data_IF_334448292319
#
_entry.id   IF_334448292319
#
_cell.length_a   1.000
_cell.length_b   1.000
_cell.length_c   1.000
_cell.angle_alpha   90.00
_cell.angle_beta   90.00
_cell.angle_gamma   90.00
#
_symmetry.space_group_name_H-M   'P 1'
#
loop_
_entity.id
_entity.type
_entity.pdbx_description
1 polymer ?
#
# COMPACT_ATOMS: atom_id res chain seq x y z
N UNK A 1 10.71 56.51 12.03
CA UNK A 1 11.53 55.57 11.29
C UNK A 1 10.76 53.96 11.64
N UNK A 2 10.17 53.66 10.39
CA UNK A 2 9.98 52.72 10.24
C UNK A 2 10.48 51.45 9.36
N UNK A 3 11.15 50.24 10.11
CA UNK A 3 11.86 49.40 9.37
C UNK A 3 10.59 48.46 8.31
N UNK A 4 11.46 47.93 7.34
CA UNK A 4 10.50 47.55 6.69
C UNK A 4 10.83 45.93 6.69
N UNK A 5 9.57 45.09 7.37
CA UNK A 5 9.79 43.64 7.45
C UNK A 5 10.05 42.83 6.07
N UNK A 6 10.79 42.35 6.16
CA UNK A 6 11.38 41.56 5.09
C UNK A 6 10.31 40.42 4.85
N UNK A 7 9.63 40.43 3.71
CA UNK A 7 8.69 39.69 2.83
C UNK A 7 9.16 38.10 2.81
N UNK A 8 8.38 37.64 3.40
CA UNK A 8 8.57 35.68 2.94
C UNK A 8 8.20 35.99 1.36
N UNK A 9 9.32 35.64 0.61
CA UNK A 9 8.71 35.41 -0.96
C UNK A 9 8.27 34.07 -1.29
N UNK A 10 7.16 33.77 -1.51
CA UNK A 10 6.28 33.12 -1.44
C UNK A 10 6.70 32.85 -2.96
N UNK A 11 7.86 31.73 -3.62
CA UNK A 11 8.42 31.74 -4.67
C UNK A 11 7.17 30.86 -5.11
N UNK A 12 6.94 31.70 -7.03
CA UNK A 12 5.67 30.51 -7.81
C UNK A 12 6.31 29.01 -7.95
N UNK A 13 5.51 28.37 -7.99
CA UNK A 13 5.99 26.56 -8.05
C UNK A 13 6.59 26.70 -9.72
N UNK A 14 6.30 27.03 -10.51
CA UNK A 14 7.00 27.41 -11.59
C UNK A 14 8.56 27.51 -11.70
N UNK A 15 9.10 28.46 -10.59
CA UNK A 15 9.94 28.88 -11.13
C UNK A 15 10.93 27.83 -9.92
N UNK A 16 10.47 27.07 -9.06
CA UNK A 16 11.33 25.68 -8.55
C UNK A 16 11.57 24.65 -9.37
N UNK A 17 10.20 24.29 -10.42
CA UNK A 17 10.76 23.19 -11.73
C UNK A 17 11.53 23.90 -11.64
N UNK A 18 12.22 24.89 -12.41
CA UNK A 18 13.44 24.92 -13.41
C UNK A 18 14.63 25.87 -12.67
N UNK A 19 14.50 25.32 -11.51
CA UNK A 19 15.82 25.69 -10.58
C UNK A 19 16.71 24.72 -10.50
N UNK A 20 18.36 25.58 -11.33
CA UNK A 20 19.72 24.88 -11.12
C UNK A 20 20.24 26.10 -10.28
N UNK A 21 21.36 24.70 -9.64
CA UNK A 21 22.45 25.85 -9.26
C UNK A 21 22.88 26.80 -10.38
N UNK A 22 24.17 27.28 -9.67
CA UNK A 22 24.84 28.05 -10.52
C UNK A 22 26.20 26.99 -11.63
N UNK A 23 25.73 27.64 -12.96
CA UNK A 23 27.14 26.40 -13.62
C UNK A 23 26.43 24.92 -13.83
N UNK A 24 25.00 24.70 -13.14
CA UNK A 24 24.12 23.48 -13.43
C UNK A 24 23.59 23.39 -14.52
N UNK A 25 23.83 22.45 -15.47
CA UNK A 25 22.90 22.12 -16.65
C UNK A 25 21.74 21.36 -15.99
N UNK A 26 20.39 21.08 -17.07
CA UNK A 26 19.72 19.83 -16.73
C UNK A 26 20.25 18.35 -17.06
N UNK A 27 21.11 18.28 -17.98
CA UNK A 27 22.27 17.17 -17.84
C UNK A 27 22.92 16.93 -16.64
N UNK A 28 23.15 18.24 -15.85
CA UNK A 28 24.14 17.73 -14.61
C UNK A 28 23.21 17.44 -13.69
N UNK A 29 21.92 18.29 -13.67
CA UNK A 29 21.02 17.91 -12.35
C UNK A 29 20.31 16.55 -12.59
N UNK A 30 20.03 15.61 -13.79
CA UNK A 30 19.89 14.71 -13.83
C UNK A 30 20.84 13.18 -14.07
N UNK A 31 22.03 13.71 -13.93
CA UNK A 31 22.94 12.73 -13.95
C UNK A 31 23.93 13.08 -12.55
N UNK A 32 23.64 13.95 -11.61
CA UNK A 32 24.53 14.18 -10.71
C UNK A 32 24.60 13.08 -9.34
N UNK A 33 25.89 13.35 -9.14
CA UNK A 33 25.83 12.11 -7.67
C UNK A 33 26.32 13.08 -6.44
N UNK A 34 25.59 11.76 -5.70
CA UNK A 34 25.78 12.37 -4.31
C UNK A 34 26.85 13.19 -4.03
N UNK A 35 27.87 12.91 -4.66
CA UNK A 35 29.13 13.63 -3.98
C UNK A 35 28.81 15.03 -4.60
N UNK A 36 28.28 15.02 -5.95
CA UNK A 36 28.19 16.54 -6.40
C UNK A 36 26.59 17.30 -5.67
N UNK A 37 25.94 16.49 -5.13
CA UNK A 37 24.70 17.19 -4.15
C UNK A 37 25.54 17.62 -2.88
N UNK A 38 26.49 16.82 -2.24
CA UNK A 38 27.40 17.24 -0.87
C UNK A 38 28.24 18.40 -1.16
N UNK A 39 28.76 18.34 -2.22
CA UNK A 39 29.92 19.66 -2.98
C UNK A 39 28.73 21.14 -2.62
N UNK A 40 27.68 21.28 -3.20
CA UNK A 40 26.84 22.78 -2.79
C UNK A 40 26.58 23.17 -1.71
N UNK A 41 26.41 24.34 -1.58
CA UNK A 41 25.83 25.35 -0.40
C UNK A 41 24.79 24.55 0.53
N UNK A 42 24.50 24.84 1.22
CA UNK A 42 23.72 24.46 1.92
C UNK A 42 21.92 24.64 1.41
N UNK A 43 22.20 25.87 1.24
CA UNK A 43 20.82 26.97 0.86
C UNK A 43 20.50 26.63 -0.89
N UNK A 44 21.56 26.11 -1.85
CA UNK A 44 21.27 25.50 -2.91
C UNK A 44 20.87 23.97 -3.59
N UNK A 45 21.13 23.29 -2.24
CA UNK A 45 21.23 21.91 -1.73
C UNK A 45 19.37 21.62 -1.52
N UNK A 46 19.12 22.41 -0.40
CA UNK A 46 17.90 23.08 -0.18
C UNK A 46 16.85 23.28 -0.92
N UNK A 47 17.11 24.05 -2.21
CA UNK A 47 16.46 24.62 -3.49
C UNK A 47 16.50 23.13 -4.47
N UNK A 48 17.28 22.35 -4.28
CA UNK A 48 17.25 21.23 -5.40
C UNK A 48 16.33 20.12 -4.65
N UNK A 49 16.52 19.85 -3.34
CA UNK A 49 15.76 19.24 -2.47
C UNK A 49 14.12 19.07 -2.91
N UNK A 50 13.46 20.73 -2.49
CA UNK A 50 12.57 21.67 -3.08
C UNK A 50 11.96 21.15 -4.09
N UNK A 51 12.65 21.26 -5.48
CA UNK A 51 12.42 20.70 -6.63
C UNK A 51 12.32 19.52 -7.09
N UNK A 52 13.04 18.61 -6.44
CA UNK A 52 12.78 17.05 -6.42
C UNK A 52 11.32 16.84 -5.68
N UNK A 53 11.11 17.50 -4.61
CA UNK A 53 10.22 17.18 -4.13
C UNK A 53 8.75 17.29 -4.64
N UNK A 54 8.69 18.45 -5.78
CA UNK A 54 7.60 18.74 -6.30
C UNK A 54 7.18 18.33 -7.80
N UNK A 55 9.15 18.20 -8.50
CA UNK A 55 8.99 17.02 -9.67
C UNK A 55 8.27 15.81 -9.29
N UNK A 56 8.91 14.83 -8.09
CA UNK A 56 8.25 14.12 -7.57
C UNK A 56 6.64 13.70 -7.49
N UNK A 57 6.21 15.12 -6.59
CA UNK A 57 4.75 15.48 -7.03
C UNK A 57 3.94 15.16 -7.94
N UNK A 58 4.55 15.95 -8.72
CA UNK A 58 3.83 16.34 -9.98
C UNK A 58 4.02 14.40 -10.79
N UNK A 59 5.02 13.87 -10.84
CA UNK A 59 5.03 12.77 -11.17
C UNK A 59 3.62 11.94 -10.58
N UNK A 60 3.50 11.88 -9.13
CA UNK A 60 2.81 11.27 -8.34
C UNK A 60 1.28 11.03 -8.90
N UNK A 61 1.02 12.81 -8.98
CA UNK A 61 -0.19 13.37 -9.91
C UNK A 61 -0.58 12.77 -11.01
N UNK A 62 0.04 12.72 -11.64
CA UNK A 62 -0.22 12.37 -13.31
C UNK A 62 0.19 10.48 -13.26
N UNK A 63 0.47 9.74 -12.30
CA UNK A 63 0.53 8.12 -12.17
C UNK A 63 -0.74 8.21 -11.35
N UNK A 64 -1.46 9.31 -10.93
CA UNK A 64 -2.89 9.04 -10.03
C UNK A 64 -3.40 9.50 -11.25
N UNK A 65 -3.56 10.38 -12.44
CA UNK A 65 -4.62 10.38 -13.00
C UNK A 65 -4.58 9.34 -13.86
N UNK A 66 -3.45 8.65 -14.68
CA UNK A 66 -3.34 7.71 -15.34
C UNK A 66 -3.82 6.96 -15.07
N UNK A 67 -4.12 6.16 -13.51
CA UNK A 67 -4.60 5.34 -13.08
C UNK A 67 -6.01 5.82 -12.39
N UNK A 68 -6.82 6.50 -12.65
CA UNK A 68 -8.04 7.13 -13.05
C UNK A 68 -8.74 6.92 -13.81
N UNK A 69 -7.79 7.28 -14.78
CA UNK A 69 -8.75 7.22 -16.37
C UNK A 69 -8.44 5.91 -16.30
N UNK A 70 -7.54 5.08 -16.46
CA UNK A 70 -7.64 3.60 -16.64
C UNK A 70 -8.55 2.95 -15.81
N UNK A 71 -9.34 3.41 -14.05
CA UNK A 71 -10.48 2.27 -13.28
C UNK A 71 -11.84 3.03 -14.10
N UNK A 72 -11.84 4.06 -14.72
CA UNK A 72 -12.88 4.57 -15.39
C UNK A 72 -13.13 3.96 -16.72
N UNK A 73 -12.54 4.14 -17.06
CA UNK A 73 -12.51 2.92 -18.57
C UNK A 73 -12.41 0.77 -18.53
N UNK A 74 -11.99 1.08 -17.07
CA UNK A 74 -12.74 -0.88 -16.93
C UNK A 74 -13.59 -0.72 -15.65
N UNK A 75 -14.36 0.52 -15.60
CA UNK A 75 -15.71 0.07 -14.85
C UNK A 75 -15.67 0.18 -13.67
N UNK A 76 -14.41 0.42 -12.56
CA UNK A 76 -13.67 0.64 -11.50
C UNK A 76 -14.56 2.00 -10.97
N UNK A 77 -15.59 1.78 -9.84
CA UNK A 77 -15.79 3.60 -9.56
C UNK A 77 -14.75 4.54 -8.83
N UNK A 78 -14.65 5.50 -9.55
CA UNK A 78 -13.21 6.43 -8.37
C UNK A 78 -13.68 7.12 -7.46
N UNK A 79 -13.37 7.35 -6.30
CA UNK A 79 -14.05 8.21 -5.18
C UNK A 79 -14.26 9.00 -5.88
N UNK A 80 -15.48 9.57 -6.03
CA UNK A 80 -15.53 11.34 -6.71
C UNK A 80 -16.03 12.09 -5.05
N UNK A 81 -14.82 13.51 -4.99
CA UNK A 81 -14.96 14.05 -3.96
C UNK A 81 -16.23 14.59 -3.31
N UNK A 82 -17.47 14.10 -4.09
CA UNK A 82 -18.60 15.25 -3.89
C UNK A 82 -19.62 13.80 -4.23
N UNK A 83 -20.61 13.41 -3.27
CA UNK A 83 -21.07 12.35 -3.20
C UNK A 83 -22.50 12.70 -4.28
N UNK A 84 -22.59 12.24 -5.25
CA UNK A 84 -23.83 12.17 -6.69
C UNK A 84 -23.26 11.59 -7.41
N UNK A 85 -23.65 10.49 -7.90
CA UNK A 85 -24.15 9.99 -9.08
C UNK A 85 -23.74 8.41 -9.33
N UNK A 86 -25.03 7.60 -9.99
CA UNK A 86 -25.35 6.52 -10.81
C UNK A 86 -23.88 5.50 -11.23
N UNK A 87 -23.99 4.68 -11.01
CA UNK A 87 -23.32 3.98 -12.20
C UNK A 87 -23.90 3.74 -13.56
N UNK A 88 -23.16 3.86 -14.43
CA UNK A 88 -23.49 3.76 -15.55
C UNK A 88 -23.18 1.92 -16.29
N UNK A 89 -24.04 1.30 -16.72
CA UNK A 89 -23.59 0.02 -17.02
C UNK A 89 -22.22 -0.23 -17.59
N UNK A 90 -21.79 -1.41 -17.63
CA UNK A 90 -20.30 -1.98 -17.34
C UNK A 90 -20.60 -2.63 -18.76
N UNK A 91 -19.12 -2.48 -19.57
CA UNK A 91 -18.82 -3.46 -21.10
C UNK A 91 -18.38 -4.76 -19.75
N UNK A 92 -18.67 -5.17 -21.14
CA UNK A 92 -18.09 -7.46 -20.65
C UNK A 92 -16.93 -7.24 -20.91
N UNK A 93 -16.31 -7.71 -19.70
CA UNK A 93 -14.98 -8.31 -19.52
C UNK A 93 -14.35 -9.82 -19.67
N UNK A 94 -13.27 -10.31 -19.85
CA UNK A 94 -13.58 -11.22 -20.81
C UNK A 94 -13.13 -12.22 -19.61
N UNK A 95 -13.73 -13.74 -19.48
CA UNK A 95 -13.84 -14.41 -19.44
C UNK A 95 -12.64 -14.86 -18.14
N UNK A 96 -13.24 -15.27 -16.78
CA UNK A 96 -12.93 -15.33 -15.50
C UNK A 96 -11.86 -16.60 -15.00
N UNK A 97 -10.67 -16.50 -14.93
CA UNK A 97 -10.04 -18.23 -14.50
C UNK A 97 -10.71 -18.66 -13.02
N UNK A 98 -10.39 -20.10 -12.97
CA UNK A 98 -11.37 -20.51 -12.35
C UNK A 98 -11.08 -20.25 -10.79
N UNK A 99 -11.84 -19.41 -10.27
CA UNK A 99 -12.31 -18.95 -8.54
C UNK A 99 -12.34 -20.51 -7.75
N UNK A 100 -12.09 -20.50 -6.84
CA UNK A 100 -12.35 -21.59 -5.84
C UNK A 100 -13.42 -20.91 -4.96
N UNK A 101 -14.09 -21.99 -4.44
CA UNK A 101 -15.00 -21.90 -3.78
C UNK A 101 -15.34 -21.23 -2.35
N UNK A 102 -13.77 -21.28 -1.75
CA UNK A 102 -13.10 -20.56 -0.77
C UNK A 102 -12.95 -19.11 -0.59
N UNK A 103 -12.09 -18.83 -2.00
CA UNK A 103 -11.83 -17.77 -2.31
C UNK A 103 -13.04 -16.13 -2.44
N UNK A 104 -13.92 -17.21 -3.31
CA UNK A 104 -15.19 -16.59 -3.68
C UNK A 104 -15.94 -15.89 -2.18
N UNK A 105 -15.80 -16.92 -1.66
CA UNK A 105 -16.74 -16.89 -0.31
C UNK A 105 -15.94 -15.87 0.69
N UNK A 106 -14.63 -15.98 0.73
CA UNK A 106 -13.82 -14.63 1.38
C UNK A 106 -13.89 -13.51 0.81
N UNK A 107 -14.06 -13.47 -0.58
CA UNK A 107 -14.51 -12.33 -0.95
C UNK A 107 -16.09 -11.34 -0.68
N UNK A 108 -16.91 -12.42 -1.01
CA UNK A 108 -18.49 -11.55 -0.39
C UNK A 108 -18.62 -11.44 1.00
N UNK A 109 -17.90 -12.17 1.74
CA UNK A 109 -17.57 -12.10 3.22
C UNK A 109 -16.63 -10.56 3.59
N UNK A 110 -15.84 -9.75 2.70
CA UNK A 110 -15.26 -9.50 2.97
C UNK A 110 -16.33 -7.61 2.90
N UNK A 111 -16.51 -7.81 1.43
CA UNK A 111 -17.71 -7.00 1.10
C UNK A 111 -18.63 -6.54 2.06
N UNK A 112 -19.07 -7.59 2.74
CA UNK A 112 -20.22 -7.84 3.74
C UNK A 112 -19.67 -6.95 5.06
N UNK A 113 -18.78 -7.33 5.41
CA UNK A 113 -17.55 -6.94 6.34
C UNK A 113 -17.79 -5.02 6.42
N UNK A 114 -16.33 -4.49 5.11
CA UNK A 114 -16.77 -3.25 4.54
C UNK A 114 -17.46 -2.71 4.35
N UNK A 115 -19.18 -3.15 4.48
CA UNK A 115 -19.95 -2.39 4.53
C UNK A 115 -20.56 -2.06 5.61
N UNK A 116 -20.56 -3.18 6.25
CA UNK A 116 -21.30 -2.90 7.85
C UNK A 116 -21.11 -2.13 8.82
N UNK A 117 -19.25 -2.35 8.77
CA UNK A 117 -18.44 -1.16 9.37
C UNK A 117 -18.42 0.22 8.99
N UNK A 118 -18.68 0.26 7.50
CA UNK A 118 -18.36 1.04 7.30
C UNK A 118 -16.87 2.50 6.36
N UNK A 119 -16.38 0.76 6.55
CA UNK A 119 -14.81 1.59 6.43
C UNK A 119 -14.73 2.09 5.23
N UNK A 120 -14.14 3.65 5.76
CA UNK A 120 -13.68 4.87 4.83
C UNK A 120 -12.71 4.35 3.20
N UNK A 121 -11.92 3.67 4.59
CA UNK A 121 -10.34 2.95 2.84
C UNK A 121 -9.87 1.91 3.91
N UNK A 122 -9.81 0.95 2.44
CA UNK A 122 -9.07 -0.45 2.82
C UNK A 122 -7.75 -0.62 2.03
N UNK A 123 -7.26 -1.80 2.18
CA UNK A 123 -5.45 -2.04 1.62
C UNK A 123 -4.23 -2.01 2.86
N UNK A 124 -3.20 -2.04 2.25
CA UNK A 124 -1.84 -1.73 2.50
C UNK A 124 -1.21 -0.43 2.28
N UNK A 125 -0.36 -0.55 3.61
CA UNK A 125 0.70 0.44 3.63
C UNK A 125 2.03 -0.37 2.46
N UNK A 126 2.54 0.20 1.82
CA UNK A 126 3.37 -0.37 0.52
C UNK A 126 4.87 0.20 0.78
N UNK A 127 5.65 -0.07 1.65
CA UNK A 127 7.11 0.34 1.84
C UNK A 127 8.18 0.02 0.64
N UNK A 128 8.66 1.09 0.09
CA UNK A 128 9.91 1.20 -0.63
C UNK A 128 10.95 0.90 0.15
N UNK A 129 12.01 0.47 -0.21
CA UNK A 129 13.06 -0.32 0.41
C UNK A 129 14.61 -0.31 -0.22
N UNK A 130 14.34 -0.27 -1.89
CA UNK A 130 15.06 -0.30 -2.54
C UNK A 130 15.19 1.42 -3.22
N UNK A 131 16.20 2.07 -3.32
CA UNK A 131 16.51 3.25 -4.27
C UNK A 131 17.29 3.39 -4.83
N UNK A 132 18.12 2.28 -5.03
CA UNK A 132 19.54 2.36 -6.34
C UNK A 132 18.89 2.52 -8.06
N UNK A 133 17.64 2.25 -8.03
CA UNK A 133 17.12 2.49 -9.78
C UNK A 133 16.03 2.90 -9.31
N UNK A 134 15.54 4.85 -9.26
CA UNK A 134 14.36 5.08 -9.69
C UNK A 134 13.73 4.99 -10.80
N UNK A 135 14.52 4.53 -12.28
CA UNK A 135 14.05 3.95 -13.42
C UNK A 135 13.19 2.87 -13.24
N UNK A 136 13.38 1.83 -12.46
CA UNK A 136 12.69 0.59 -11.90
C UNK A 136 11.80 1.04 -10.95
N UNK A 137 11.62 1.78 -9.90
CA UNK A 137 10.87 2.46 -8.80
C UNK A 137 9.56 2.88 -9.80
N UNK A 138 9.64 4.01 -11.32
CA UNK A 138 8.71 4.78 -11.40
C UNK A 138 7.82 3.53 -12.57
N UNK A 139 8.46 2.82 -12.85
CA UNK A 139 7.99 1.79 -13.85
C UNK A 139 6.86 1.21 -12.89
N UNK A 140 7.51 0.18 -11.84
CA UNK A 140 6.60 -0.32 -10.61
C UNK A 140 5.28 0.87 -10.25
N UNK A 141 5.80 2.27 -10.03
CA UNK A 141 4.66 2.56 -10.06
C UNK A 141 3.21 3.03 -10.81
N UNK A 142 3.89 3.01 -11.69
CA UNK A 142 2.94 3.12 -13.15
C UNK A 142 1.80 1.44 -13.59
N UNK A 143 2.69 0.83 -13.12
CA UNK A 143 2.48 -1.22 -13.15
C UNK A 143 1.25 -1.67 -12.58
N UNK A 144 1.82 -1.12 -11.11
CA UNK A 144 1.33 -1.73 -9.49
C UNK A 144 0.04 -1.41 -9.11
N UNK A 145 -0.70 -0.03 -9.75
CA UNK A 145 -2.19 -0.23 -9.69
C UNK A 145 -3.00 -0.96 -10.95
N UNK A 146 -2.53 -0.84 -12.01
CA UNK A 146 -3.13 -1.04 -13.08
C UNK A 146 -2.87 -2.79 -12.91
N UNK A 147 -2.34 -3.73 -11.76
CA UNK A 147 -1.82 -5.27 -11.62
C UNK A 147 -2.88 -5.53 -10.79
N UNK A 148 -2.86 -4.21 -9.95
CA UNK A 148 -3.95 -4.84 -8.73
C UNK A 148 -5.41 -4.71 -9.50
N UNK A 149 -5.67 -3.51 -9.85
CA UNK A 149 -6.87 -3.02 -10.47
C UNK A 149 -7.22 -3.97 -10.99
N UNK A 150 -6.24 -4.91 -11.97
CA UNK A 150 -6.69 -5.97 -13.48
C UNK A 150 -7.39 -7.05 -12.34
N UNK A 151 -6.48 -7.19 -11.26
CA UNK A 151 -6.87 -8.55 -9.99
C UNK A 151 -8.39 -8.59 -9.78
N UNK A 152 -9.03 -6.73 -9.38
CA UNK A 152 -10.60 -6.57 -9.14
C UNK A 152 -11.16 -7.22 -10.42
N UNK A 153 -10.91 -6.72 -11.61
CA UNK A 153 -11.84 -6.60 -12.38
C UNK A 153 -12.09 -8.08 -13.41
N UNK A 154 -10.78 -8.93 -12.94
CA UNK A 154 -10.87 -10.41 -12.95
C UNK A 154 -11.95 -11.40 -12.34
N UNK A 155 -12.32 -10.57 -10.91
CA UNK A 155 -13.32 -11.61 -10.12
C UNK A 155 -14.50 -11.82 -10.71
N UNK A 156 -15.20 -12.85 -10.50
CA UNK A 156 -16.79 -13.39 -10.85
C UNK A 156 -17.14 -11.92 -9.91
N UNK A 157 -18.63 -11.67 -10.93
CA UNK A 157 -19.46 -10.32 -10.24
C UNK A 157 -20.14 -10.68 -9.05
N UNK A 158 -20.51 -11.75 -8.80
CA UNK A 158 -21.05 -12.34 -7.61
C UNK A 158 -20.05 -12.21 -6.33
N UNK A 159 -18.68 -12.10 -6.84
CA UNK A 159 -17.85 -11.87 -5.25
C UNK A 159 -18.04 -10.79 -4.96
N UNK A 160 -18.79 -9.45 -5.87
CA UNK A 160 -19.03 -7.90 -5.52
C UNK A 160 -18.20 -7.10 -5.08
N UNK A 161 -16.46 -7.03 -5.24
CA UNK A 161 -15.98 -6.07 -4.98
C UNK A 161 -15.88 -5.00 -5.84
N UNK A 162 -16.24 -5.05 -7.02
CA UNK A 162 -16.68 -3.86 -7.60
C UNK A 162 -17.46 -2.51 -6.31
N UNK A 163 -18.32 -3.19 -5.80
CA UNK A 163 -19.10 -2.30 -4.82
C UNK A 163 -18.40 -1.40 -3.71
N UNK A 164 -16.89 -2.09 -3.60
CA UNK A 164 -16.24 -1.74 -2.34
C UNK A 164 -14.59 -1.17 -3.19
N UNK A 165 -14.39 -1.04 -4.46
CA UNK A 165 -13.18 -0.91 -5.09
C UNK A 165 -12.85 0.54 -5.23
N UNK A 166 -13.68 1.31 -5.06
CA UNK A 166 -13.16 2.69 -4.88
C UNK A 166 -12.89 3.01 -3.40
N UNK A 167 -12.80 2.23 -2.57
CA UNK A 167 -12.28 2.42 -0.96
C UNK A 167 -11.06 1.67 -1.36
N UNK A 168 -10.20 0.97 -1.95
CA UNK A 168 -9.17 0.13 -2.08
C UNK A 168 -8.36 1.68 -2.05
N UNK A 169 -7.04 1.61 -1.28
CA UNK A 169 -5.86 2.22 -1.15
C UNK A 169 -4.82 1.62 -0.57
N UNK A 170 -3.87 2.18 -1.64
CA UNK A 170 -2.35 1.94 -1.32
C UNK A 170 -1.21 2.81 -1.11
N UNK A 171 -1.14 3.17 -0.28
CA UNK A 171 0.40 4.35 -0.04
C UNK A 171 1.17 3.90 -0.01
N UNK A 172 2.33 4.21 -0.81
CA UNK A 172 3.44 4.01 -1.08
C UNK A 172 4.26 5.01 -0.14
N UNK A 173 4.90 4.28 0.83
CA UNK A 173 5.73 5.17 1.61
C UNK A 173 7.12 4.94 1.00
N UNK A 174 8.00 6.17 1.11
CA UNK A 174 9.13 5.82 0.40
C UNK A 174 9.55 7.15 1.46
N UNK A 175 10.76 6.52 1.84
CA UNK A 175 11.67 7.33 3.07
C UNK A 175 12.93 6.97 2.77
N UNK A 176 14.04 7.56 2.34
CA UNK A 176 15.51 7.34 2.67
C UNK A 176 15.88 6.37 4.12
N UNK A 177 14.79 6.47 4.84
CA UNK A 177 14.89 5.84 6.23
C UNK A 177 14.83 4.19 6.38
N UNK A 178 14.18 3.98 5.10
CA UNK A 178 14.16 2.78 4.53
C UNK A 178 15.09 2.21 3.64
N UNK A 179 16.01 2.43 3.04
CA UNK A 179 16.77 2.07 2.04
C UNK A 179 17.63 0.88 2.89
N UNK A 180 17.27 -0.21 2.00
CA UNK A 180 18.00 -1.88 2.25
C UNK A 180 17.71 -2.06 3.71
N UNK A 181 16.17 -1.48 4.40
CA UNK A 181 15.73 -2.19 5.44
C UNK A 181 15.24 -3.75 4.94
N UNK A 182 15.37 -5.11 6.00
CA UNK A 182 14.36 -6.15 5.74
C UNK A 182 13.16 -6.09 6.49
N UNK A 183 12.51 -6.97 6.13
CA UNK A 183 11.41 -7.73 6.66
C UNK A 183 10.98 -7.50 8.18
N UNK A 184 12.08 -7.65 9.04
CA UNK A 184 12.06 -6.95 10.46
C UNK A 184 11.84 -5.20 10.52
N UNK A 185 12.73 -4.61 9.58
CA UNK A 185 12.97 -3.46 9.99
C UNK A 185 11.73 -2.50 9.32
N UNK A 186 11.04 -3.36 8.41
CA UNK A 186 9.89 -2.61 7.85
C UNK A 186 9.00 -3.09 8.92
N UNK A 187 8.72 -4.30 9.85
CA UNK A 187 7.44 -4.70 10.31
C UNK A 187 7.51 -3.39 11.97
N UNK A 188 8.26 -3.26 12.40
CA UNK A 188 9.20 -2.29 13.18
C UNK A 188 8.61 -0.84 12.72
N UNK A 189 8.81 -0.24 11.74
CA UNK A 189 8.23 0.87 11.54
C UNK A 189 6.93 1.10 11.28
N UNK A 190 6.19 -0.06 10.28
CA UNK A 190 4.56 -0.09 10.42
C UNK A 190 4.27 -0.49 11.81
N UNK A 191 4.71 -0.79 13.07
CA UNK A 191 4.22 -1.57 14.36
C UNK A 191 4.19 0.32 15.10
N UNK A 192 5.43 0.65 14.86
CA UNK A 192 5.23 1.88 15.35
C UNK A 192 4.51 3.26 15.30
N UNK A 193 3.98 3.25 13.68
CA UNK A 193 3.31 4.34 13.22
C UNK A 193 2.22 3.70 13.35
N UNK A 194 1.41 2.68 13.77
CA UNK A 194 0.71 2.34 14.37
C UNK A 194 0.34 2.53 15.30
N UNK A 195 0.98 2.18 16.48
CA UNK A 195 1.18 2.36 17.70
C UNK A 195 1.07 3.63 18.89
N UNK A 196 1.62 4.76 18.02
CA UNK A 196 1.54 6.09 17.89
C UNK A 196 0.05 6.60 17.81
N UNK A 197 -0.77 5.68 17.44
CA UNK A 197 -2.61 6.07 17.44
C UNK A 197 -2.90 5.83 18.74
N UNK A 198 -2.42 4.90 19.68
CA UNK A 198 -3.33 4.57 20.41
C UNK A 198 -3.06 5.48 22.11
N UNK A 199 -2.26 6.97 21.90
CA UNK A 199 -2.34 7.84 22.80
C UNK A 199 -3.59 8.11 23.69
N UNK A 200 -3.09 7.80 25.06
CA UNK A 200 -3.84 7.97 26.00
C UNK A 200 -4.93 7.98 26.64
N UNK A 201 -6.21 7.15 26.65
CA UNK A 201 -6.84 7.04 28.07
C UNK A 201 -5.81 6.39 28.99
N UNK A 202 -5.73 7.12 30.14
CA UNK A 202 -5.79 7.30 31.66
C UNK A 202 -4.50 8.19 31.59
N UNK A 203 -5.13 9.30 32.52
CA UNK A 203 -4.31 10.29 33.53
C UNK A 203 -2.32 10.15 33.26
N UNK A 204 -2.86 11.77 32.98
CA UNK A 204 -2.19 12.73 33.77
C UNK A 204 -2.24 13.94 33.08
N UNK A 205 -2.71 15.18 34.21
CA UNK A 205 -2.46 16.58 33.52
C UNK A 205 -1.20 17.17 33.47
N UNK A 206 -1.04 17.46 32.29
CA UNK A 206 0.17 18.45 31.99
C UNK A 206 0.03 19.38 30.75
N UNK A 207 -0.27 21.36 31.28
CA UNK A 207 -0.64 21.74 30.59
C UNK A 207 0.97 22.16 29.45
N UNK A 208 0.11 21.46 28.21
CA UNK A 208 1.51 22.18 26.68
C UNK A 208 0.80 23.33 26.06
N UNK A 209 1.30 24.20 26.24
CA UNK A 209 1.07 25.41 25.16
C UNK A 209 0.85 25.13 24.00
N UNK A 210 -0.21 25.61 23.15
CA UNK A 210 -0.23 25.83 22.18
C UNK A 210 1.05 25.86 20.57
N UNK A 211 1.62 25.13 20.51
CA UNK A 211 2.24 25.01 19.60
C UNK A 211 1.58 25.14 17.86
N UNK A 212 1.47 26.20 17.53
CA UNK A 212 0.72 26.15 15.72
C UNK A 212 2.36 26.01 14.99
N UNK A 213 2.12 24.61 14.50
CA UNK A 213 3.46 24.69 13.63
C UNK A 213 2.73 22.95 12.60
N UNK A 214 2.11 23.59 11.83
CA UNK A 214 1.77 22.17 10.61
C UNK A 214 2.96 21.70 10.13
N UNK A 215 3.09 20.23 10.67
CA UNK A 215 3.98 19.90 10.26
C UNK A 215 3.47 17.88 9.92
N UNK A 216 2.99 17.62 8.94
CA UNK A 216 3.07 16.58 8.11
C UNK A 216 3.87 15.20 8.82
N UNK A 217 3.56 14.98 9.41
CA UNK A 217 4.52 13.31 10.15
C UNK A 217 3.42 12.55 10.53
N UNK A 218 2.38 12.13 10.64
CA UNK A 218 2.23 11.04 11.71
C UNK A 218 1.24 10.45 10.42
N UNK A 219 0.96 9.21 10.89
CA UNK A 219 0.31 8.05 10.27
C UNK A 219 -1.00 7.75 11.64
N UNK A 220 -1.61 9.30 12.22
CA UNK A 220 -1.73 9.29 13.37
C UNK A 220 -3.37 9.16 13.21
N UNK A 221 -4.03 8.56 12.09
CA UNK A 221 -4.86 8.39 11.87
C UNK A 221 -5.05 7.44 10.59
N UNK A 222 -4.37 6.37 10.99
CA UNK A 222 -4.84 5.29 9.70
C UNK A 222 -6.28 4.42 10.13
N UNK A 223 -7.58 4.06 8.55
CA UNK A 223 -8.28 4.04 8.81
C UNK A 223 -8.57 2.69 8.91
N UNK A 224 -9.61 1.78 9.97
CA UNK A 224 -9.38 0.52 10.23
C UNK A 224 -9.45 -0.30 9.04
N UNK A 225 -9.84 -0.36 8.08
CA UNK A 225 -8.99 -0.61 6.94
C UNK A 225 -7.63 -0.79 6.32
N UNK A 226 -6.95 -0.20 6.81
CA UNK A 226 -6.14 -0.11 6.54
C UNK A 226 -4.77 -0.81 7.74
N UNK A 227 -5.32 -0.91 8.76
CA UNK A 227 -4.37 -1.56 10.21
C UNK A 227 -4.75 -3.10 9.78
N UNK A 228 -3.75 -3.68 9.02
CA UNK A 228 -3.64 -4.90 9.20
C UNK A 228 -2.74 -5.89 9.62
N UNK A 229 -2.64 -7.11 9.43
CA UNK A 229 -1.77 -8.03 10.40
C UNK A 229 -0.35 -8.36 9.77
N UNK A 230 -0.64 -7.66 8.43
CA UNK A 230 0.99 -7.74 6.90
C UNK A 230 1.08 -6.37 6.73
N UNK A 231 2.23 -6.09 6.62
CA UNK A 231 2.10 -4.95 5.98
C UNK A 231 2.69 -5.29 4.34
N UNK A 232 2.97 -4.57 3.24
CA UNK A 232 3.68 -4.57 1.87
C UNK A 232 4.79 -3.93 2.13
N UNK A 233 5.91 -4.93 1.73
CA UNK A 233 7.36 -4.35 1.26
C UNK A 233 8.08 -4.58 -0.52
N UNK A 234 8.38 -4.02 -0.75
CA UNK A 234 8.89 -3.60 -1.91
C UNK A 234 9.95 -3.46 -1.99
N UNK A 235 11.46 -4.56 -2.41
CA UNK A 235 12.27 -4.22 -2.50
C UNK A 235 13.17 -4.82 -3.92
N UNK A 236 13.84 -4.59 -4.36
CA UNK A 236 14.80 -4.77 -5.68
C UNK A 236 13.98 -6.33 -6.46
N UNK A 237 13.49 -7.51 -6.16
CA UNK A 237 13.23 -8.39 -6.38
C UNK A 237 11.64 -8.29 -6.97
N UNK A 238 10.97 -7.11 -6.13
CA UNK A 238 9.73 -7.10 -6.24
C UNK A 238 9.72 -5.93 -7.55
N UNK A 239 10.57 -5.22 -7.51
CA UNK A 239 10.34 -4.12 -8.69
C UNK A 239 10.84 -4.59 -10.02
N UNK A 240 12.03 -5.74 -9.85
CA UNK A 240 12.07 -6.53 -10.68
C UNK A 240 10.79 -7.40 -11.68
N UNK A 241 10.12 -8.02 -10.77
CA UNK A 241 8.97 -8.96 -10.88
C UNK A 241 7.93 -8.34 -11.66
N UNK A 242 7.63 -6.69 -11.94
CA UNK A 242 7.11 -5.96 -12.31
C UNK A 242 7.57 -5.66 -13.37
N UNK A 243 8.79 -5.99 -13.75
CA UNK A 243 9.05 -5.79 -15.67
C UNK A 243 9.24 -6.94 -16.27
N UNK A 244 8.84 -8.38 -15.74
CA UNK A 244 8.31 -9.34 -16.75
C UNK A 244 7.34 -9.31 -17.48
N UNK A 245 7.54 -9.60 -18.66
CA UNK A 245 6.78 -9.43 -19.66
C UNK A 245 6.51 -10.71 -20.37
N UNK A 246 5.27 -11.20 -20.12
CA UNK A 246 4.29 -12.45 -20.22
C UNK A 246 3.07 -12.68 -20.05
N UNK A 247 2.68 -13.92 -20.31
CA UNK A 247 1.32 -13.95 -20.26
C UNK A 247 1.54 -14.89 -18.94
N UNK A 248 2.76 -15.80 -18.46
CA UNK A 248 2.86 -16.32 -17.19
C UNK A 248 3.35 -15.48 -16.32
N UNK A 249 3.69 -14.32 -16.99
CA UNK A 249 4.40 -12.90 -15.57
C UNK A 249 3.33 -13.23 -14.15
N UNK A 250 3.83 -13.31 -13.20
CA UNK A 250 3.48 -13.21 -11.68
C UNK A 250 4.13 -12.35 -10.83
N UNK A 251 4.00 -10.89 -11.27
CA UNK A 251 4.39 -10.21 -10.49
C UNK A 251 3.36 -10.36 -9.35
N UNK A 252 4.87 -9.86 -7.72
CA UNK A 252 4.95 -9.77 -6.80
C UNK A 252 5.20 -8.63 -5.39
N UNK A 253 4.88 -9.02 -4.63
CA UNK A 253 5.31 -8.11 -3.43
C UNK A 253 5.33 -9.11 -2.06
N UNK A 254 6.10 -8.55 -1.04
CA UNK A 254 6.54 -9.06 0.09
C UNK A 254 5.51 -8.70 0.79
N UNK A 255 4.57 -9.82 1.20
CA UNK A 255 3.64 -9.39 2.93
C UNK A 255 5.32 -9.67 3.90
N UNK A 256 4.74 -9.08 4.67
CA UNK A 256 5.29 -9.41 6.16
C UNK A 256 4.30 -8.99 7.20
N UNK A 257 4.87 -9.99 8.07
CA UNK A 257 4.09 -10.12 9.36
C UNK A 257 4.53 -8.66 10.22
N UNK A 258 3.53 -8.03 10.84
CA UNK A 258 3.91 -7.05 11.67
C UNK A 258 4.54 -7.65 13.48
N UNK A 259 4.30 -8.90 13.63
CA UNK A 259 4.56 -9.48 14.82
C UNK A 259 6.02 -10.02 14.75
N UNK A 260 6.61 -9.95 13.25
CA UNK A 260 8.02 -10.05 13.02
C UNK A 260 9.05 -9.74 13.68
N UNK A 261 8.84 -8.56 14.64
CA UNK A 261 9.53 -7.63 15.66
C UNK A 261 9.14 -8.19 17.05
N UNK A 262 8.77 -8.80 17.85
CA UNK A 262 7.73 -9.10 18.67
C UNK A 262 8.44 -10.03 19.62
N UNK A 263 9.59 -10.86 19.27
CA UNK A 263 10.12 -11.66 20.47
C UNK A 263 9.41 -13.06 20.26
N UNK A 264 8.26 -12.99 19.65
CA UNK A 264 7.32 -14.44 19.27
C UNK A 264 7.84 -14.72 18.24
N UNK A 265 7.89 -16.34 18.50
CA UNK A 265 8.13 -17.29 17.55
C UNK A 265 6.92 -17.43 16.47
N UNK A 266 7.26 -17.18 14.91
CA UNK A 266 6.00 -17.55 14.43
C UNK A 266 5.82 -18.52 13.69
N UNK A 267 6.75 -19.52 13.99
CA UNK A 267 6.68 -21.08 13.52
C UNK A 267 6.97 -20.67 11.54
N UNK A 268 7.13 -19.46 11.29
CA UNK A 268 7.41 -19.53 9.43
C UNK A 268 8.66 -18.27 9.27
N UNK A 269 8.41 -18.15 8.22
CA UNK A 269 9.96 -16.84 8.38
C UNK A 269 9.26 -15.22 8.41
N UNK A 270 8.09 -15.03 8.64
CA UNK A 270 7.51 -14.00 8.94
C UNK A 270 7.43 -12.87 7.73
N UNK A 271 7.47 -13.37 6.39
CA UNK A 271 7.50 -12.74 5.48
C UNK A 271 7.32 -13.73 4.17
N UNK A 272 6.37 -13.46 2.93
CA UNK A 272 6.55 -14.29 1.96
C UNK A 272 5.81 -13.71 0.93
N UNK A 273 6.29 -14.11 -0.10
CA UNK A 273 5.70 -13.11 -1.74
C UNK A 273 4.32 -13.11 -2.29
N UNK A 274 3.36 -12.59 -2.17
CA UNK A 274 2.28 -12.64 -2.72
C UNK A 274 1.67 -12.02 -4.19
N UNK A 275 1.09 -12.42 -4.57
CA UNK A 275 0.77 -11.86 -6.36
C UNK A 275 0.12 -10.58 -6.21
N UNK A 276 0.77 -9.64 -7.13
CA UNK A 276 -0.43 -8.07 -6.76
C UNK A 276 -1.09 -8.27 -7.51
N UNK A 277 -1.61 -9.19 -8.25
CA UNK A 277 -3.39 -9.77 -8.84
C UNK A 277 -3.92 -9.96 -7.77
N UNK A 278 -3.12 -11.24 -7.04
CA UNK A 278 -4.00 -11.64 -6.01
C UNK A 278 -3.91 -10.58 -4.94
N UNK A 279 -3.81 -9.99 -4.74
CA UNK A 279 -3.67 -8.32 -3.27
C UNK A 279 -4.77 -7.98 -2.65
N UNK A 280 -5.44 -7.36 -3.47
CA UNK A 280 -6.76 -7.07 -3.25
C UNK A 280 -7.79 -8.35 -2.92
N UNK A 281 -7.97 -8.87 -4.37
CA UNK A 281 -9.32 -9.85 -4.00
C UNK A 281 -9.17 -11.13 -3.21
N UNK A 282 -7.73 -11.58 -3.49
CA UNK A 282 -8.00 -13.26 -2.07
C UNK A 282 -6.83 -12.59 -1.00
N UNK A 283 -5.95 -11.55 -1.16
CA UNK A 283 -4.93 -11.70 0.04
C UNK A 283 -5.59 -10.82 1.03
N UNK A 284 -5.66 -9.55 0.58
CA UNK A 284 -6.69 -9.35 1.95
C UNK A 284 -7.89 -9.57 2.43
N UNK A 285 -8.66 -9.93 1.31
CA UNK A 285 -10.01 -10.65 2.11
C UNK A 285 -9.57 -12.13 3.19
N UNK A 286 -8.24 -13.12 2.35
CA UNK A 286 -7.73 -14.35 3.75
C UNK A 286 -7.44 -13.41 4.89
N UNK A 287 -6.60 -12.22 4.87
CA UNK A 287 -6.14 -11.55 6.40
C UNK A 287 -7.04 -11.54 7.47
N UNK A 288 -8.55 -11.03 6.64
CA UNK A 288 -9.59 -10.82 7.71
C UNK A 288 -10.35 -12.12 8.10
N UNK A 289 -10.07 -13.36 7.51
CA UNK A 289 -10.67 -14.77 8.07
C UNK A 289 -9.72 -15.54 8.38
N UNK A 290 -8.13 -15.49 8.23
CA UNK A 290 -7.13 -16.53 8.84
C UNK A 290 -6.20 -15.73 9.32
N UNK A 291 -5.44 -16.09 9.97
CA UNK A 291 -4.04 -16.07 10.14
C UNK A 291 -2.88 -16.11 9.20
N UNK A 292 -1.97 -15.11 9.53
CA UNK A 292 -0.79 -14.68 8.23
C UNK A 292 0.12 -16.52 8.51
N UNK A 293 0.32 -17.33 9.76
CA UNK A 293 0.95 -18.38 9.47
C UNK A 293 -0.05 -19.23 8.39
N UNK A 294 -1.36 -19.08 8.68
CA UNK A 294 -1.94 -20.56 7.87
C UNK A 294 -2.03 -20.01 6.64
N UNK A 295 -2.07 -18.55 6.03
CA UNK A 295 -1.48 -18.02 4.97
C UNK A 295 -0.66 -18.32 3.67
N UNK A 296 0.73 -18.27 4.97
CA UNK A 296 1.85 -18.58 4.19
C UNK A 296 1.75 -20.44 3.95
N UNK A 297 1.18 -21.37 5.04
CA UNK A 297 1.35 -21.98 4.83
C UNK A 297 0.46 -22.67 3.32
N UNK A 298 -0.11 -21.83 2.62
CA UNK A 298 -0.88 -21.92 1.50
C UNK A 298 -0.15 -21.33 0.12
N UNK A 299 1.06 -21.04 0.79
CA UNK A 299 2.07 -20.35 -0.44
C UNK A 299 2.52 -21.48 -1.67
N UNK A 300 2.36 -21.43 -2.81
CA UNK A 300 2.65 -22.33 -3.66
C UNK A 300 4.29 -22.80 -3.87
N UNK A 301 4.30 -23.83 -2.83
CA UNK A 301 5.82 -24.27 -3.26
C UNK A 301 6.46 -23.93 -4.87
N UNK A 302 5.91 -24.41 -5.98
CA UNK A 302 6.46 -24.16 -7.21
C UNK A 302 6.99 -23.19 -7.79
N UNK A 303 6.18 -21.91 -7.09
CA UNK A 303 6.54 -20.33 -7.80
C UNK A 303 6.94 -19.68 -6.50
N UNK A 304 6.56 -19.93 -5.25
CA UNK A 304 7.21 -19.32 -3.91
C UNK A 304 6.13 -18.44 -4.30
N UNK A 305 5.48 -18.67 -4.25
CA UNK A 305 4.35 -16.69 -4.50
C UNK A 305 2.90 -17.57 -3.91
N UNK A 306 2.28 -16.64 -3.20
CA UNK A 306 0.76 -16.97 -2.64
C UNK A 306 0.20 -16.51 -3.77
N UNK A 307 -0.87 -16.81 -4.14
CA UNK A 307 -1.96 -16.75 -4.63
C UNK A 307 -3.70 -16.64 -4.42
N UNK A 308 -3.80 -17.38 -3.80
CA UNK A 308 -5.02 -17.76 -2.96
C UNK A 308 -4.98 -18.80 -1.76
N UNK A 309 -6.02 -18.99 -1.32
CA UNK A 309 -6.21 -20.33 0.29
C UNK A 309 -6.18 -21.27 -1.03
N UNK A 310 -6.36 -21.73 -2.38
CA UNK A 310 -6.72 -22.55 -3.18
C UNK A 310 -7.60 -23.81 -2.21
N UNK A 311 -7.68 -25.13 -2.22
CA UNK A 311 -8.65 -25.76 -1.63
C UNK A 311 -7.98 -26.23 -0.20
N UNK A 312 -7.70 -24.89 1.11
CA UNK A 312 -7.28 -25.82 2.23
C UNK A 312 -8.34 -25.52 2.81
N UNK A 313 -8.15 -27.17 3.57
CA UNK A 313 -9.16 -27.86 4.23
C UNK A 313 -8.61 -26.76 5.46
N UNK A 314 -10.37 -25.86 5.82
CA UNK A 314 -9.72 -24.99 7.27
C UNK A 314 -9.75 -26.41 8.29
N UNK A 315 -8.76 -26.42 9.07
CA UNK A 315 -8.84 -27.79 10.31
C UNK A 315 -10.19 -27.05 11.40
N UNK A 316 -10.76 -25.98 11.35
CA UNK A 316 -11.40 -25.15 12.17
C UNK A 316 -13.51 -25.80 12.09
N UNK A 317 -13.26 -26.69 11.12
CA UNK A 317 -14.64 -26.95 11.48
C UNK A 317 -15.23 -28.44 12.34
N UNK A 318 -14.08 -29.14 12.93
CA UNK A 318 -13.60 -30.08 13.54
C UNK A 318 -14.71 -29.76 14.88
N UNK A 319 -14.41 -28.53 15.65
CA UNK A 319 -14.73 -28.32 17.06
C UNK A 319 -16.41 -28.07 17.34
N UNK A 320 -17.17 -27.72 16.61
CA UNK A 320 -18.49 -27.57 16.90
C UNK A 320 -19.73 -28.75 17.11
N UNK A 321 -19.08 -29.50 15.76
CA UNK A 321 -20.43 -30.49 15.70
C UNK A 321 -20.23 -31.40 16.63
N UNK A 322 -19.06 -31.66 17.42
CA UNK A 322 -18.90 -33.24 18.23
C UNK A 322 -19.04 -32.00 19.92
N UNK A 323 -19.52 -31.20 19.86
CA UNK A 323 -20.14 -30.54 20.91
C UNK A 323 -21.78 -31.17 21.04
N UNK A 324 -22.59 -30.97 20.37
CA UNK A 324 -23.82 -31.22 20.33
C UNK A 324 -24.02 -32.46 20.68
N UNK A 325 -23.38 -33.48 20.03
CA UNK A 325 -23.38 -34.99 20.08
C UNK A 325 -22.82 -35.40 21.00
N UNK A 326 -22.89 -34.96 22.20
CA UNK A 326 -22.21 -35.44 23.99
C UNK A 326 -23.03 -35.09 24.66
N UNK A 327 -24.44 -34.15 24.33
CA UNK A 327 -25.11 -33.46 25.62
C UNK A 327 -26.21 -34.48 25.25
N UNK A 328 -26.84 -35.60 24.73
CA UNK A 328 -28.18 -36.28 24.70
C UNK A 328 -27.56 -37.62 25.27
N UNK A 329 -26.66 -38.06 25.75
CA UNK A 329 -26.31 -39.35 26.42
C UNK A 329 -25.54 -38.80 28.33
N UNK A 330 -26.65 -38.22 28.97
CA UNK A 330 -26.56 -38.28 30.30
C UNK A 330 -28.00 -38.00 30.76
#
# INVERSE_FOLDING_TARGET
>A
MSEPKTGLNVMDGTSLLSYLPPGWTEATYQNATSREYNALPEEQLEKLMERKIEETRQEANRILEEARTWRVTHGIATLAVDGTDRPPAAAAAPAPGPVDDVSLHNMQRLVQHVEAFQWAEIGFLVFRTYYADEALWENFQRRFGEVVDGGIVTVPTEAGLTRISSRVKLPLVSDYALVDLGPGGVAHIYRDSISNLDGDSDDEEDEVEEAEGDDEGHLASLDPGLRMPMCIMVDEECLQSMCEDGADALPFVKAVDVKLTTNKDLHYSGSFKVSVRALISHFYAALQFYEPIDISNAVDKSTGVWTGMGNVQTSREGTEEQKVHRRDDK
#
